data_IF_174593334134
#
_entry.id   IF_174593334134
#
_cell.length_a   1.000
_cell.length_b   1.000
_cell.length_c   1.000
_cell.angle_alpha   90.00
_cell.angle_beta   90.00
_cell.angle_gamma   90.00
#
_symmetry.space_group_name_H-M   'P 1'
#
loop_
_entity.id
_entity.type
_entity.pdbx_description
1 polymer ?
#
# COMPACT_ATOMS: atom_id res chain seq x y z
N UNK A 1 -1.98 13.27 -3.00
CA UNK A 1 -1.29 12.23 -4.36
C UNK A 1 -2.06 12.36 -5.55
N UNK A 2 -3.51 12.50 -6.22
CA UNK A 2 -4.21 12.17 -6.96
C UNK A 2 -3.84 13.68 -7.83
N UNK A 3 -4.27 15.20 -6.90
CA UNK A 3 -3.21 16.53 -6.95
C UNK A 3 -2.49 16.58 -7.56
N UNK A 4 -1.34 15.95 -7.07
CA UNK A 4 0.00 16.11 -8.05
C UNK A 4 0.39 15.03 -9.54
N UNK A 5 -0.75 14.34 -9.64
CA UNK A 5 -0.65 13.76 -11.01
C UNK A 5 -1.31 14.38 -11.62
N UNK A 6 -2.38 15.30 -11.68
CA UNK A 6 -2.61 15.77 -12.66
C UNK A 6 -1.92 17.21 -13.10
N UNK A 7 -1.11 17.93 -12.30
CA UNK A 7 -0.20 19.25 -12.55
C UNK A 7 0.91 18.36 -13.38
N UNK A 8 1.55 17.45 -12.70
CA UNK A 8 2.10 16.34 -13.78
C UNK A 8 1.76 16.13 -15.38
N UNK A 9 0.96 15.48 -15.40
CA UNK A 9 0.54 15.36 -16.89
C UNK A 9 0.01 16.46 -17.31
N UNK A 10 0.05 17.63 -16.95
CA UNK A 10 -0.49 18.75 -17.72
C UNK A 10 1.11 19.61 -18.02
N UNK A 11 2.27 19.11 -17.42
CA UNK A 11 3.69 19.15 -17.67
C UNK A 11 4.56 18.83 -18.51
N UNK A 12 3.99 17.53 -19.21
CA UNK A 12 4.63 16.51 -20.05
C UNK A 12 4.07 17.34 -21.99
N UNK A 13 4.71 17.77 -22.78
CA UNK A 13 4.77 17.56 -23.52
C UNK A 13 4.01 16.51 -24.69
N UNK A 14 2.99 16.28 -25.28
CA UNK A 14 2.44 15.64 -25.58
C UNK A 14 3.78 15.10 -26.95
N UNK A 15 4.39 14.43 -26.93
CA UNK A 15 5.05 13.93 -28.37
C UNK A 15 4.38 13.63 -28.71
N UNK A 16 3.81 14.29 -29.74
CA UNK A 16 2.81 14.06 -31.39
C UNK A 16 3.92 13.47 -32.06
N UNK A 17 2.96 11.64 -32.26
CA UNK A 17 3.32 10.88 -32.97
C UNK A 17 3.66 11.55 -34.86
N UNK A 18 4.46 12.28 -34.70
CA UNK A 18 5.19 12.46 -36.22
C UNK A 18 6.81 11.96 -36.65
N UNK A 19 6.84 10.84 -37.61
CA UNK A 19 7.45 9.74 -37.67
C UNK A 19 8.39 10.95 -38.27
N UNK A 20 9.22 11.53 -37.46
CA UNK A 20 10.62 11.57 -37.55
C UNK A 20 11.50 11.58 -36.12
N UNK A 21 12.23 10.84 -35.79
CA UNK A 21 13.03 10.77 -34.68
C UNK A 21 14.20 11.21 -35.45
N UNK A 22 15.13 12.90 -35.11
CA UNK A 22 16.03 13.24 -35.50
C UNK A 22 17.23 12.58 -35.29
N UNK A 23 17.67 12.45 -35.86
CA UNK A 23 19.31 11.51 -35.72
C UNK A 23 20.09 12.69 -35.27
N UNK A 24 20.25 12.90 -33.96
CA UNK A 24 21.37 13.57 -33.07
C UNK A 24 22.31 12.41 -33.32
N UNK A 25 23.32 13.19 -33.95
CA UNK A 25 25.02 12.73 -34.38
C UNK A 25 25.48 13.13 -33.43
N UNK A 26 25.80 12.44 -32.09
CA UNK A 26 26.39 12.39 -30.76
C UNK A 26 27.69 11.66 -31.19
N UNK A 27 28.51 12.31 -30.87
CA UNK A 27 30.15 11.59 -30.26
C UNK A 27 29.77 10.84 -29.20
N UNK A 28 31.49 10.22 -28.72
CA UNK A 28 31.26 8.99 -28.06
C UNK A 28 30.41 8.92 -26.36
N UNK A 29 30.60 10.29 -26.19
CA UNK A 29 29.83 11.24 -24.89
C UNK A 29 28.64 10.37 -25.00
N UNK A 30 28.09 11.40 -26.23
CA UNK A 30 26.18 11.50 -26.13
C UNK A 30 25.66 9.60 -25.96
N UNK A 31 26.18 8.80 -27.06
CA UNK A 31 26.35 7.16 -27.48
C UNK A 31 26.47 6.60 -25.57
N UNK A 32 27.33 7.62 -24.96
CA UNK A 32 27.37 6.56 -23.77
C UNK A 32 26.30 6.95 -22.59
N UNK A 33 25.69 8.78 -22.87
CA UNK A 33 24.69 9.05 -21.90
C UNK A 33 23.50 8.29 -22.12
N UNK A 34 23.46 7.70 -23.89
CA UNK A 34 22.25 6.95 -24.53
C UNK A 34 21.81 5.39 -24.05
N UNK A 35 22.95 5.05 -23.73
CA UNK A 35 23.61 3.40 -23.49
C UNK A 35 22.74 3.42 -21.71
N UNK A 36 23.54 4.87 -20.83
CA UNK A 36 23.25 4.64 -19.45
C UNK A 36 21.89 5.46 -19.25
N UNK A 37 21.30 5.93 -20.15
CA UNK A 37 19.17 6.12 -20.07
C UNK A 37 18.66 4.99 -20.53
N UNK A 38 19.36 4.20 -21.30
CA UNK A 38 18.87 2.66 -21.90
C UNK A 38 18.82 1.70 -20.72
N UNK A 39 20.21 1.74 -20.10
CA UNK A 39 20.46 0.70 -18.99
C UNK A 39 19.88 0.97 -17.79
N UNK A 40 19.42 2.30 -17.18
CA UNK A 40 19.24 2.98 -16.13
C UNK A 40 17.26 2.83 -16.52
N UNK A 41 16.96 3.10 -17.77
CA UNK A 41 15.49 3.38 -17.81
C UNK A 41 14.82 2.70 -18.55
N UNK A 42 15.53 1.82 -19.35
CA UNK A 42 15.03 0.78 -21.00
C UNK A 42 13.74 -0.15 -20.10
N UNK A 43 12.31 -0.25 -20.43
CA UNK A 43 11.74 -1.03 -20.43
C UNK A 43 12.06 -2.23 -20.94
N UNK A 44 12.98 -2.93 -21.00
CA UNK A 44 13.62 -4.12 -21.54
C UNK A 44 12.76 -5.25 -20.64
N UNK A 45 12.49 -6.37 -21.69
CA UNK A 45 11.95 -7.65 -20.59
C UNK A 45 13.02 -8.14 -19.94
N UNK A 46 14.37 -7.73 -19.97
CA UNK A 46 15.76 -7.70 -19.26
C UNK A 46 14.94 -7.17 -17.51
N UNK A 47 14.60 -6.41 -16.97
CA UNK A 47 14.34 -5.68 -15.79
C UNK A 47 12.92 -6.58 -15.21
N UNK A 48 12.07 -7.32 -16.12
CA UNK A 48 10.94 -8.02 -15.17
C UNK A 48 11.90 -9.42 -14.97
N UNK A 49 12.17 -9.84 -16.17
CA UNK A 49 13.38 -11.09 -15.70
C UNK A 49 14.43 -11.16 -14.86
N UNK A 50 15.00 -10.01 -14.87
CA UNK A 50 15.60 -9.65 -13.51
C UNK A 50 15.07 -9.81 -12.05
N UNK A 51 14.13 -8.65 -12.11
CA UNK A 51 13.13 -9.07 -11.14
C UNK A 51 12.91 -10.38 -10.34
N UNK A 52 12.32 -10.93 -11.29
CA UNK A 52 12.11 -12.64 -11.49
C UNK A 52 13.28 -13.22 -10.45
N UNK A 53 14.32 -13.51 -11.69
CA UNK A 53 15.53 -13.60 -11.04
C UNK A 53 16.74 -13.70 -9.89
N UNK A 54 15.89 -12.35 -9.38
CA UNK A 54 16.25 -11.56 -7.95
C UNK A 54 15.47 -12.12 -6.93
N UNK A 55 14.38 -12.31 -7.20
CA UNK A 55 13.29 -13.06 -6.17
C UNK A 55 13.57 -14.51 -6.23
N UNK A 56 13.43 -15.07 -7.11
CA UNK A 56 13.71 -16.25 -7.07
C UNK A 56 15.42 -16.61 -6.79
N UNK A 57 16.13 -16.34 -7.10
CA UNK A 57 17.24 -16.29 -6.43
C UNK A 57 17.53 -16.17 -5.07
N UNK A 58 17.11 -14.79 -4.60
CA UNK A 58 17.25 -14.42 -3.22
C UNK A 58 16.44 -15.45 -2.12
N UNK A 59 15.09 -15.98 -2.73
CA UNK A 59 14.38 -16.80 -2.11
C UNK A 59 15.75 -18.38 -1.95
N UNK A 60 16.09 -18.59 -3.02
CA UNK A 60 16.78 -19.96 -3.19
C UNK A 60 18.32 -19.60 -2.63
N UNK A 61 18.90 -18.59 -2.32
CA UNK A 61 20.20 -17.77 -1.62
C UNK A 61 19.67 -18.28 -0.42
N UNK A 62 18.93 -17.39 0.51
CA UNK A 62 18.49 -17.75 1.48
C UNK A 62 17.72 -18.85 2.05
N UNK A 63 17.47 -19.94 1.23
CA UNK A 63 16.62 -21.24 1.48
C UNK A 63 18.03 -21.99 1.76
N UNK A 64 19.11 -21.96 1.28
CA UNK A 64 20.90 -22.87 1.36
C UNK A 64 21.68 -22.06 2.32
N UNK A 65 21.58 -20.96 2.33
CA UNK A 65 22.11 -20.08 3.49
C UNK A 65 21.83 -20.70 4.73
N UNK A 66 20.67 -20.71 4.74
CA UNK A 66 20.34 -21.27 6.10
C UNK A 66 19.89 -22.87 6.44
N UNK A 67 20.27 -23.31 5.48
CA UNK A 67 20.36 -24.90 5.42
C UNK A 67 21.92 -25.54 6.04
N UNK A 68 22.86 -24.35 5.43
CA UNK A 68 24.42 -24.36 5.50
C UNK A 68 24.87 -23.63 6.89
N UNK A 69 23.92 -22.84 7.24
CA UNK A 69 24.22 -22.42 8.84
C UNK A 69 23.65 -23.30 9.38
N UNK A 70 22.67 -24.26 9.55
CA UNK A 70 22.20 -25.41 10.08
C UNK A 70 22.51 -26.51 10.47
N UNK A 71 23.80 -26.71 9.82
CA UNK A 71 24.41 -27.99 9.65
C UNK A 71 25.34 -28.09 10.92
N UNK A 72 25.62 -28.95 11.79
CA UNK A 72 24.90 -30.48 11.54
C UNK A 72 23.88 -30.80 12.47
N UNK A 73 23.47 -29.40 13.22
CA UNK A 73 22.07 -29.56 13.76
C UNK A 73 20.90 -29.61 13.67
N UNK A 74 20.11 -30.47 12.51
CA UNK A 74 18.80 -29.56 11.97
C UNK A 74 17.73 -29.66 13.03
N UNK A 75 16.98 -28.90 12.82
CA UNK A 75 15.71 -29.24 13.83
C UNK A 75 14.41 -30.17 13.32
N UNK A 76 14.43 -30.62 14.79
CA UNK A 76 13.68 -32.55 14.26
C UNK A 76 11.92 -31.70 13.71
N UNK A 77 11.77 -32.35 12.66
CA UNK A 77 10.22 -31.75 12.25
C UNK A 77 9.02 -31.32 13.46
N UNK A 78 9.16 -32.19 14.10
CA UNK A 78 7.92 -32.04 15.46
C UNK A 78 8.14 -30.65 15.89
N UNK A 79 9.56 -30.28 16.01
CA UNK A 79 10.16 -28.66 16.20
C UNK A 79 9.50 -27.99 15.34
N UNK A 80 9.50 -28.15 13.84
CA UNK A 80 9.48 -26.73 13.14
C UNK A 80 7.53 -26.82 12.82
N UNK A 81 6.91 -28.55 12.91
CA UNK A 81 5.83 -27.96 11.96
C UNK A 81 4.71 -28.08 13.43
N UNK A 82 5.28 -28.79 14.77
CA UNK A 82 3.97 -28.69 15.75
C UNK A 82 4.57 -27.74 17.12
N UNK A 83 5.72 -27.24 17.40
CA UNK A 83 6.23 -26.76 18.15
C UNK A 83 6.15 -25.39 18.16
N UNK A 84 4.80 -24.95 18.82
CA UNK A 84 4.54 -23.51 18.87
C UNK A 84 5.31 -22.69 20.38
N UNK A 85 6.77 -21.84 19.67
CA UNK A 85 7.29 -21.24 20.71
C UNK A 85 6.54 -19.74 21.23
N UNK A 86 6.52 -19.49 22.24
CA UNK A 86 5.71 -18.49 22.74
C UNK A 86 6.33 -17.52 23.54
N UNK A 87 7.33 -16.40 22.73
CA UNK A 87 8.20 -15.60 23.65
C UNK A 87 7.20 -14.01 24.03
N UNK A 88 5.73 -13.96 23.85
CA UNK A 88 5.50 -12.73 23.85
C UNK A 88 4.65 -12.58 25.34
N UNK A 89 4.38 -14.13 26.29
CA UNK A 89 3.41 -14.17 27.66
C UNK A 89 2.04 -13.87 27.62
N UNK A 90 1.81 -13.79 26.08
CA UNK A 90 0.34 -13.82 26.07
C UNK A 90 -0.27 -15.62 26.52
N UNK A 91 -1.67 -15.73 26.07
CA UNK A 91 -1.87 -17.22 26.20
C UNK A 91 -1.43 -17.66 24.45
N UNK A 92 -1.48 -18.71 24.42
CA UNK A 92 -1.33 -19.44 23.35
C UNK A 92 -1.73 -18.78 22.11
N UNK A 93 -3.08 -19.03 22.21
CA UNK A 93 -4.39 -18.78 21.56
C UNK A 93 -4.08 -16.93 20.61
N UNK A 94 -3.63 -16.45 21.87
CA UNK A 94 -3.74 -14.83 21.28
C UNK A 94 -2.74 -14.53 19.98
N UNK A 95 -1.34 -15.10 21.13
CA UNK A 95 0.23 -15.00 20.38
C UNK A 95 -0.06 -15.78 19.09
N UNK A 96 -0.52 -16.83 19.03
CA UNK A 96 -1.18 -17.08 17.35
C UNK A 96 -1.86 -16.24 16.89
N UNK A 97 -2.54 -15.44 16.71
CA UNK A 97 -3.78 -14.63 16.37
C UNK A 97 -2.98 -13.63 15.86
N UNK A 98 -1.78 -12.98 16.75
CA UNK A 98 -0.90 -12.11 16.55
C UNK A 98 0.26 -12.68 15.44
N UNK A 99 0.28 -13.45 14.98
CA UNK A 99 1.75 -14.06 14.04
C UNK A 99 0.63 -13.88 13.00
N UNK A 100 -0.66 -14.83 13.05
CA UNK A 100 -1.43 -14.21 11.72
C UNK A 100 -1.52 -13.11 11.07
N UNK A 101 -1.77 -11.96 11.91
CA UNK A 101 -1.85 -10.70 12.04
C UNK A 101 -0.96 -9.96 10.52
N UNK A 102 0.20 -10.46 10.73
CA UNK A 102 1.77 -10.27 9.56
C UNK A 102 1.41 -10.61 8.74
N UNK A 103 0.62 -11.87 8.68
CA UNK A 103 0.13 -12.70 6.87
C UNK A 103 -0.69 -11.73 6.24
N UNK A 104 -1.62 -11.27 6.65
CA UNK A 104 -2.90 -10.48 6.18
C UNK A 104 -1.99 -9.25 5.25
N UNK A 105 -1.27 -9.16 5.83
CA UNK A 105 -0.64 -7.66 4.74
C UNK A 105 -0.06 -8.42 3.39
N UNK A 106 -0.16 -9.69 3.18
CA UNK A 106 0.36 -10.13 1.70
C UNK A 106 -1.01 -9.91 0.59
N UNK A 107 -2.33 -9.70 1.33
CA UNK A 107 -3.05 -9.56 0.34
C UNK A 107 -3.69 -8.18 0.17
N UNK A 108 -2.96 -6.73 0.67
CA UNK A 108 -2.78 -6.02 0.15
C UNK A 108 -2.06 -5.64 -1.25
N UNK A 109 -1.85 -6.46 -1.70
CA UNK A 109 -1.15 -6.00 -2.84
C UNK A 109 -2.16 -6.33 -3.82
N UNK A 110 -3.14 -7.17 -3.87
CA UNK A 110 -3.95 -7.34 -4.91
C UNK A 110 -4.77 -6.14 -4.97
N UNK A 111 -5.41 -5.43 -3.94
CA UNK A 111 -6.45 -4.21 -3.70
C UNK A 111 -5.47 -3.23 -4.61
N UNK A 112 -4.10 -3.20 -4.40
CA UNK A 112 -3.66 -1.44 -5.47
C UNK A 112 -3.58 -2.00 -6.72
N UNK A 113 -3.66 -3.28 -6.94
CA UNK A 113 -4.17 -3.67 -8.65
C UNK A 113 -5.46 -3.31 -8.97
N UNK A 114 -6.63 -3.30 -8.39
CA UNK A 114 -7.90 -3.65 -8.72
C UNK A 114 -8.36 -1.95 -8.70
N UNK A 115 -7.31 -0.81 -7.28
CA UNK A 115 -7.62 0.31 -7.50
C UNK A 115 -7.16 1.35 -9.34
N UNK A 116 -5.92 0.65 -9.38
CA UNK A 116 -5.47 1.30 -10.44
C UNK A 116 -5.73 0.16 -12.00
N UNK A 117 -7.07 -0.41 -12.16
CA UNK A 117 -7.87 -0.89 -13.30
C UNK A 117 -8.92 0.03 -13.04
N UNK A 118 -9.10 0.67 -11.81
CA UNK A 118 -10.88 1.24 -11.74
C UNK A 118 -10.70 2.94 -12.44
N UNK A 119 -9.31 3.19 -12.06
CA UNK A 119 -8.75 4.60 -12.16
C UNK A 119 -8.49 5.03 -13.93
N UNK A 120 -8.20 3.88 -14.60
CA UNK A 120 -7.93 4.13 -16.04
C UNK A 120 -8.85 4.17 -17.14
N UNK A 121 -9.05 5.12 -17.78
CA UNK A 121 -10.32 5.69 -18.80
C UNK A 121 -10.06 4.89 -19.99
N UNK A 122 -10.24 4.52 -20.47
CA UNK A 122 -10.17 3.35 -21.66
C UNK A 122 -9.18 2.22 -21.82
N UNK A 123 -9.24 1.51 -20.95
CA UNK A 123 -7.78 0.61 -20.43
C UNK A 123 -7.19 -0.29 -21.94
N UNK A 124 -8.18 -0.36 -22.90
CA UNK A 124 -7.58 -0.91 -24.48
C UNK A 124 -6.36 -0.06 -25.27
N UNK A 125 -6.62 1.27 -25.26
CA UNK A 125 -5.69 2.34 -25.11
C UNK A 125 -4.75 2.93 -24.39
N UNK A 126 -4.73 3.31 -23.21
CA UNK A 126 -4.29 4.07 -22.43
C UNK A 126 -3.53 2.60 -21.26
N UNK A 127 -3.91 1.19 -21.58
CA UNK A 127 -2.99 0.54 -20.78
C UNK A 127 -1.47 0.54 -21.31
N UNK A 128 -1.65 -0.08 -22.78
CA UNK A 128 -0.45 -0.02 -23.44
C UNK A 128 0.94 1.39 -23.17
N UNK A 129 0.17 2.49 -22.83
CA UNK A 129 0.85 3.49 -22.48
C UNK A 129 1.35 3.41 -21.21
N UNK A 130 0.68 3.53 -20.00
CA UNK A 130 0.84 3.27 -19.29
C UNK A 130 1.81 2.31 -18.91
N UNK A 131 1.95 1.22 -19.22
CA UNK A 131 2.81 -0.08 -19.33
C UNK A 131 4.40 0.52 -19.70
N UNK A 132 4.25 1.59 -20.83
CA UNK A 132 5.66 2.24 -20.90
C UNK A 132 6.21 3.24 -19.75
N UNK A 133 5.13 4.12 -19.56
CA UNK A 133 5.64 5.62 -18.84
C UNK A 133 5.99 4.98 -17.27
N UNK A 134 5.03 3.80 -16.66
CA UNK A 134 4.63 3.46 -15.09
C UNK A 134 6.49 2.78 -15.24
N UNK A 135 7.31 2.61 -15.29
CA UNK A 135 8.54 1.98 -15.58
C UNK A 135 9.20 3.08 -15.38
N UNK A 136 9.07 4.24 -15.94
CA UNK A 136 10.27 5.89 -15.42
C UNK A 136 9.63 6.58 -14.21
N UNK A 137 8.19 6.33 -14.20
CA UNK A 137 7.70 6.98 -12.99
C UNK A 137 7.60 6.16 -11.41
N UNK A 138 8.08 4.77 -11.71
CA UNK A 138 7.98 3.68 -10.98
C UNK A 138 9.44 3.91 -10.26
N UNK A 139 10.37 3.79 -10.96
CA UNK A 139 12.03 4.14 -10.52
C UNK A 139 11.92 5.54 -10.17
N UNK A 140 11.69 6.19 -10.83
CA UNK A 140 11.59 7.86 -9.65
C UNK A 140 10.63 7.84 -8.44
N UNK A 141 9.78 7.17 -8.32
CA UNK A 141 8.79 6.79 -6.94
C UNK A 141 9.66 6.34 -5.64
N UNK A 142 10.27 4.72 -6.73
CA UNK A 142 11.16 4.01 -5.80
C UNK A 142 12.29 4.49 -5.25
N UNK A 143 13.15 5.16 -5.42
CA UNK A 143 13.97 5.79 -5.03
C UNK A 143 13.74 6.93 -4.27
N UNK A 144 12.75 7.98 -4.19
CA UNK A 144 12.05 8.82 -3.57
C UNK A 144 11.08 8.14 -2.04
N UNK A 145 10.78 6.93 -2.34
CA UNK A 145 10.16 6.13 -1.30
C UNK A 145 11.32 5.75 -0.49
N UNK A 146 12.47 4.89 -0.95
CA UNK A 146 13.61 4.41 -0.42
C UNK A 146 13.95 5.35 0.21
N UNK A 147 14.33 6.48 -0.47
CA UNK A 147 14.61 7.73 0.75
C UNK A 147 13.89 8.57 1.81
N UNK A 148 12.88 8.66 1.75
CA UNK A 148 11.70 8.55 2.53
C UNK A 148 11.66 7.51 3.72
N UNK A 149 11.84 6.03 3.85
CA UNK A 149 11.88 5.07 4.27
C UNK A 149 12.85 4.94 5.08
N UNK A 150 13.99 5.26 4.32
CA UNK A 150 15.30 5.41 4.90
C UNK A 150 15.15 6.40 6.09
N UNK A 151 14.68 8.01 6.12
CA UNK A 151 14.59 8.99 6.54
C UNK A 151 13.77 8.61 8.24
N UNK A 152 12.76 7.94 7.34
CA UNK A 152 11.97 7.25 9.00
C UNK A 152 13.23 5.75 9.60
N UNK A 153 13.06 5.41 8.98
CA UNK A 153 13.96 3.80 9.67
C UNK A 153 15.38 4.77 10.13
N UNK A 154 15.61 5.39 10.15
CA UNK A 154 16.82 6.27 11.21
C UNK A 154 16.24 7.09 12.37
N UNK A 155 15.22 6.83 12.72
CA UNK A 155 14.23 7.17 13.64
C UNK A 155 14.53 6.10 14.78
N UNK A 156 14.52 4.57 14.01
CA UNK A 156 15.02 3.29 15.07
C UNK A 156 16.40 3.57 15.51
N UNK A 157 17.26 4.62 15.33
CA UNK A 157 18.38 4.45 16.04
C UNK A 157 18.28 5.68 16.88
N UNK A 158 17.24 6.11 17.46
CA UNK A 158 17.18 7.18 18.83
C UNK A 158 15.95 6.30 19.26
N UNK A 159 14.82 5.80 19.05
CA UNK A 159 14.18 4.56 19.90
C UNK A 159 13.15 4.01 19.45
N UNK A 160 13.31 2.52 19.20
CA UNK A 160 13.40 0.93 18.93
C UNK A 160 11.10 1.59 19.02
N UNK A 161 11.13 1.84 20.21
CA UNK A 161 9.18 1.90 20.87
C UNK A 161 8.89 3.38 20.13
N UNK A 162 9.36 4.35 19.50
CA UNK A 162 8.80 5.32 18.64
C UNK A 162 8.72 5.02 17.57
N UNK A 163 9.60 3.95 16.64
CA UNK A 163 9.29 3.77 15.52
C UNK A 163 8.37 2.49 15.48
N UNK A 164 8.22 1.84 16.27
CA UNK A 164 7.12 0.69 15.91
C UNK A 164 5.99 0.84 16.36
N UNK A 165 5.75 1.83 17.28
CA UNK A 165 4.46 2.39 17.15
C UNK A 165 4.00 3.59 16.13
N UNK A 166 5.02 4.09 15.17
CA UNK A 166 4.64 4.96 13.79
C UNK A 166 4.11 3.32 13.24
N UNK A 167 5.03 2.80 12.98
CA UNK A 167 4.54 1.25 12.41
C UNK A 167 3.22 0.98 12.21
N UNK A 168 2.99 0.61 13.86
CA UNK A 168 1.81 -0.02 14.13
C UNK A 168 0.59 1.03 13.75
N UNK A 169 0.73 2.28 14.08
CA UNK A 169 -0.37 3.13 13.53
C UNK A 169 -0.40 3.18 12.33
N UNK A 170 0.60 3.12 10.86
CA UNK A 170 0.47 3.53 9.83
C UNK A 170 -0.59 2.34 9.49
N UNK A 171 -0.38 1.28 9.57
CA UNK A 171 -1.32 0.00 9.35
C UNK A 171 -2.95 -0.11 10.03
N UNK A 172 -2.71 0.44 11.34
CA UNK A 172 -4.06 0.20 11.82
C UNK A 172 -5.05 1.74 11.19
N UNK A 173 -4.07 2.87 11.35
CA UNK A 173 -4.76 3.75 10.12
C UNK A 173 -5.48 3.22 8.90
N UNK A 174 -4.52 3.19 8.39
CA UNK A 174 -4.85 2.35 6.52
C UNK A 174 -5.82 1.30 7.08
N UNK A 175 -5.83 0.54 7.92
CA UNK A 175 -7.41 -0.49 8.10
C UNK A 175 -8.86 0.30 8.49
N UNK A 176 -8.73 1.30 9.63
CA UNK A 176 -9.49 1.77 9.39
C UNK A 176 -10.09 2.75 8.61
N UNK A 177 -9.28 3.36 7.76
CA UNK A 177 -10.08 3.82 6.65
C UNK A 177 -10.34 3.15 5.45
N UNK A 178 -10.38 1.98 5.24
CA UNK A 178 -11.26 0.58 4.38
C UNK A 178 -12.49 0.66 5.60
N UNK A 179 -12.38 0.15 6.81
CA UNK A 179 -13.51 -0.12 7.47
C UNK A 179 -14.16 1.22 7.55
N UNK A 180 -14.09 2.19 6.88
CA UNK A 180 -15.37 3.56 7.09
C UNK A 180 -16.55 3.32 5.48
N UNK A 181 -16.11 3.16 4.38
CA UNK A 181 -17.05 2.55 2.84
C UNK A 181 -17.24 1.15 3.39
N UNK A 182 -16.87 0.44 4.02
CA UNK A 182 -17.71 -0.75 4.41
C UNK A 182 -18.75 -0.46 5.59
N UNK A 183 -18.36 0.01 6.65
CA UNK A 183 -19.13 0.53 7.22
C UNK A 183 -20.41 1.53 7.29
N UNK A 184 -20.11 2.55 5.95
CA UNK A 184 -21.08 3.55 5.71
C UNK A 184 -22.22 2.50 4.80
N UNK A 185 -21.77 1.38 4.13
CA UNK A 185 -22.76 0.56 3.12
C UNK A 185 -23.19 -0.38 3.81
N UNK A 186 -22.66 -0.64 5.00
CA UNK A 186 -23.71 -1.13 5.69
C UNK A 186 -24.81 -0.17 6.86
N UNK A 187 -24.44 0.59 6.94
CA UNK A 187 -25.38 1.40 7.81
C UNK A 187 -26.40 1.96 6.55
N UNK A 188 -26.01 2.07 5.54
CA UNK A 188 -26.66 2.77 4.27
C UNK A 188 -27.88 1.32 3.89
N UNK A 189 -27.41 0.23 4.40
CA UNK A 189 -27.99 -1.09 3.74
C UNK A 189 -28.08 -1.65 2.60
N UNK A 190 -26.70 -0.43 1.76
CA UNK A 190 -26.51 -1.11 0.25
C UNK A 190 -27.33 -0.04 -0.59
N UNK A 191 -28.09 0.45 -0.36
CA UNK A 191 -29.19 1.09 -1.20
C UNK A 191 -28.79 2.73 -1.84
N UNK A 192 -27.68 2.75 -1.27
CA UNK A 192 -27.29 4.68 -1.83
C UNK A 192 -26.01 4.33 -2.92
N UNK A 193 -26.11 3.19 -3.56
CA UNK A 193 -24.91 2.99 -4.59
C UNK A 193 -25.69 2.86 -6.05
N UNK A 194 -25.14 3.50 -7.22
CA UNK A 194 -25.27 3.56 -8.39
C UNK A 194 -25.58 2.18 -8.84
N UNK A 195 -26.15 2.53 -9.89
CA UNK A 195 -26.90 1.31 -10.95
C UNK A 195 -25.00 0.69 -11.28
N UNK A 196 -24.91 -0.42 -10.89
CA UNK A 196 -22.96 -1.32 -11.83
C UNK A 196 -23.61 -2.20 -12.07
N UNK A 197 -22.91 -2.57 -13.25
CA UNK A 197 -22.54 -3.48 -14.40
C UNK A 197 -22.13 -5.19 -13.50
N UNK A 198 -21.80 -5.04 -11.94
CA UNK A 198 -21.57 -6.15 -11.20
C UNK A 198 -22.38 -5.81 -9.71
N UNK A 199 -23.50 -6.84 -9.47
CA UNK A 199 -24.42 -6.77 -8.35
C UNK A 199 -24.51 -8.09 -7.55
N UNK A 200 -23.35 -7.91 -6.39
CA UNK A 200 -23.47 -9.46 -5.31
C UNK A 200 -25.05 -9.22 -4.89
N UNK A 201 -24.94 -10.37 -4.55
CA UNK A 201 -26.67 -10.73 -4.80
C UNK A 201 -26.16 -10.70 -2.51
N UNK A 202 -27.86 -9.87 -2.01
CA UNK A 202 -27.54 -9.56 -1.35
C UNK A 202 -26.84 -10.39 0.23
N UNK A 203 -27.52 -11.31 0.25
CA UNK A 203 -26.87 -12.47 1.71
C UNK A 203 -25.82 -12.07 1.50
N UNK A 204 -24.73 -12.28 0.25
CA UNK A 204 -23.50 -12.21 -0.13
C UNK A 204 -22.75 -10.92 0.67
N UNK A 205 -23.01 -10.02 -0.34
CA UNK A 205 -23.11 -8.49 0.28
C UNK A 205 -22.76 -8.52 1.76
N UNK A 206 -24.31 -8.77 2.77
CA UNK A 206 -24.06 -8.21 3.78
C UNK A 206 -23.38 -9.35 4.47
N UNK A 207 -22.98 -10.64 4.38
CA UNK A 207 -21.95 -11.52 5.13
C UNK A 207 -20.41 -11.15 4.58
N UNK A 208 -20.09 -10.59 3.66
CA UNK A 208 -18.77 -9.77 3.65
C UNK A 208 -18.57 -8.71 4.17
N UNK A 209 -19.81 -7.56 4.38
CA UNK A 209 -19.87 -6.45 5.20
C UNK A 209 -19.53 -6.82 6.30
N UNK A 210 -19.93 -7.84 6.93
CA UNK A 210 -20.07 -8.50 8.73
C UNK A 210 -18.89 -8.66 8.93
N UNK A 211 -18.01 -9.63 7.84
CA UNK A 211 -16.88 -10.41 8.22
C UNK A 211 -15.78 -9.42 7.83
N UNK A 212 -15.89 -8.11 7.06
CA UNK A 212 -15.03 -7.35 6.97
C UNK A 212 -14.55 -6.16 8.21
N UNK A 213 -16.23 -6.05 8.48
CA UNK A 213 -16.20 -4.77 9.67
C UNK A 213 -15.58 -5.36 10.96
N UNK A 214 -16.41 -7.14 10.93
CA UNK A 214 -15.62 -8.09 12.56
C UNK A 214 -13.81 -7.57 12.30
N UNK A 215 -13.55 -7.66 11.22
CA UNK A 215 -12.11 -8.10 10.96
C UNK A 215 -11.55 -7.22 11.29
N UNK A 216 -12.15 -5.50 10.71
CA UNK A 216 -11.44 -4.26 10.90
C UNK A 216 -11.19 -4.23 12.23
N UNK A 217 -12.23 -4.27 12.95
CA UNK A 217 -12.80 -3.76 14.69
C UNK A 217 -11.42 -5.21 15.33
N UNK A 218 -11.31 -6.43 15.22
CA UNK A 218 -10.62 -7.24 15.55
C UNK A 218 -9.27 -6.52 15.22
N UNK A 219 -8.91 -6.91 14.05
CA UNK A 219 -7.21 -6.40 13.68
C UNK A 219 -7.00 -4.82 14.29
N UNK A 220 -7.82 -4.18 14.24
CA UNK A 220 -7.22 -2.52 15.03
C UNK A 220 -7.15 -2.83 16.41
N UNK A 221 -8.28 -3.55 17.37
CA UNK A 221 -7.92 -4.11 18.59
C UNK A 221 -6.04 -4.76 19.00
N UNK A 222 -6.26 -6.10 17.93
CA UNK A 222 -5.09 -6.60 18.03
C UNK A 222 -3.40 -5.65 17.41
N UNK A 223 -4.21 -5.01 17.08
CA UNK A 223 -2.89 -3.69 16.36
C UNK A 223 -2.65 -2.74 17.69
N UNK A 224 -3.33 -2.79 18.67
CA UNK A 224 -3.43 -1.40 19.72
C UNK A 224 -3.11 -2.62 21.34
N UNK A 225 -3.34 -4.20 21.01
CA UNK A 225 -2.96 -4.75 21.90
C UNK A 225 -1.33 -4.88 22.16
N UNK A 226 -0.50 -5.22 23.21
CA UNK A 226 0.95 -4.54 23.54
C UNK A 226 1.21 -6.31 22.98
N UNK A 227 2.20 -6.04 22.25
CA UNK A 227 3.38 -7.26 21.59
C UNK A 227 3.98 -8.08 22.49
N UNK A 228 4.12 -7.87 24.07
CA UNK A 228 4.13 -8.68 24.68
C UNK A 228 4.70 -8.10 26.31
N UNK A 229 4.17 -9.16 27.38
CA UNK A 229 3.80 -8.84 28.48
C UNK A 229 5.22 -9.24 29.52
N UNK A 230 5.23 -8.73 30.14
CA UNK A 230 4.98 -7.34 31.36
C UNK A 230 5.30 -6.23 30.50
N UNK A 231 4.50 -5.01 30.75
CA UNK A 231 5.33 -4.23 29.65
C UNK A 231 5.80 -2.77 30.96
N UNK A 232 6.93 -2.26 30.47
CA UNK A 232 7.05 -1.36 30.69
C UNK A 232 7.38 -0.25 30.38
N UNK A 233 7.30 1.22 30.75
CA UNK A 233 7.45 2.76 29.93
C UNK A 233 7.41 2.64 28.97
N UNK A 234 9.25 2.00 28.43
CA UNK A 234 9.72 2.07 27.29
C UNK A 234 9.55 1.24 26.53
N UNK A 235 8.81 -0.39 26.74
CA UNK A 235 8.35 -1.40 25.85
C UNK A 235 6.73 -1.13 25.52
N UNK A 236 5.84 -0.25 25.93
CA UNK A 236 4.39 -0.08 25.59
C UNK A 236 4.17 0.06 24.60
N UNK A 237 2.93 -0.58 23.70
CA UNK A 237 2.64 0.19 22.52
C UNK A 237 1.88 1.37 22.56
N UNK A 238 2.62 2.33 21.91
CA UNK A 238 2.29 3.63 21.65
C UNK A 238 1.46 4.33 20.86
N UNK A 239 1.11 2.99 19.63
CA UNK A 239 -0.26 3.49 18.55
C UNK A 239 -1.12 4.13 19.31
N UNK A 240 -1.77 4.03 20.15
CA UNK A 240 -3.07 4.58 20.54
C UNK A 240 -3.10 5.83 21.16
N UNK A 241 -1.58 6.62 21.17
CA UNK A 241 -1.17 8.23 21.27
C UNK A 241 -0.92 8.17 19.94
N UNK A 242 -0.55 7.86 19.32
CA UNK A 242 -0.63 8.46 17.78
C UNK A 242 -1.29 8.38 16.45
N UNK A 243 -2.59 7.42 17.02
CA UNK A 243 -3.78 7.42 16.72
C UNK A 243 -4.83 8.85 17.37
N UNK A 244 -5.10 9.04 18.80
CA UNK A 244 -5.34 10.61 18.92
C UNK A 244 -4.53 11.48 18.66
N UNK A 245 -3.46 11.28 18.28
CA UNK A 245 -2.87 12.67 17.75
C UNK A 245 -3.24 12.97 16.37
N UNK A 246 -3.31 12.01 15.76
CA UNK A 246 -3.32 12.11 14.39
C UNK A 246 -5.57 12.58 14.02
N UNK A 247 -5.91 12.32 14.93
CA UNK A 247 -7.31 12.40 15.10
C UNK A 247 -7.27 13.65 15.40
N UNK A 248 -6.85 14.23 16.83
CA UNK A 248 -7.00 15.45 16.70
C UNK A 248 -6.33 16.21 15.53
N UNK A 249 -5.08 16.49 14.98
CA UNK A 249 -4.78 17.25 13.82
C UNK A 249 -5.57 17.11 12.65
N UNK A 250 -6.41 15.94 12.08
CA UNK A 250 -7.82 15.88 11.19
C UNK A 250 -8.72 16.54 11.31
N UNK A 251 -9.25 16.75 13.15
CA UNK A 251 -10.40 17.39 12.95
C UNK A 251 -9.88 18.64 13.06
N UNK A 252 -8.86 19.53 13.39
CA UNK A 252 -8.31 21.00 13.53
C UNK A 252 -8.50 21.23 11.92
N UNK A 253 -7.50 20.17 10.86
CA UNK A 253 -7.90 20.56 9.52
C UNK A 253 -9.13 20.30 9.01
N UNK A 254 -10.09 20.25 10.01
CA UNK A 254 -11.43 19.55 8.85
C UNK A 254 -12.05 20.99 9.73
N UNK A 255 -12.32 21.68 10.84
CA UNK A 255 -12.54 23.01 11.49
C UNK A 255 -11.65 24.25 10.44
N UNK A 256 -9.98 24.06 10.20
CA UNK A 256 -9.60 25.25 9.47
C UNK A 256 -10.43 25.49 8.41
N UNK A 257 -9.91 24.45 7.25
CA UNK A 257 -10.05 23.95 5.96
C UNK A 257 -10.98 22.99 4.95
N UNK A 258 -11.19 22.50 6.18
CA UNK A 258 -11.86 21.38 5.67
C UNK A 258 -13.00 21.53 5.21
N UNK A 259 -14.10 21.93 6.31
CA UNK A 259 -15.78 22.41 5.78
C UNK A 259 -15.65 23.89 5.08
N UNK A 260 -14.83 24.25 4.77
CA UNK A 260 -14.90 25.64 3.41
C UNK A 260 -14.67 25.29 2.41
N UNK A 261 -13.69 23.91 2.54
CA UNK A 261 -12.96 24.20 0.67
C UNK A 261 -13.40 22.25 0.43
N UNK A 262 -14.27 21.62 1.06
CA UNK A 262 -14.68 20.25 0.68
C UNK A 262 -15.72 20.39 -0.40
N UNK A 263 -15.68 20.30 -1.52
CA UNK A 263 -16.44 19.81 -2.64
C UNK A 263 -16.62 18.56 -2.94
N UNK A 264 -17.70 18.00 -2.52
CA UNK A 264 -18.11 16.71 -3.15
C UNK A 264 -17.68 16.09 -4.45
N UNK A 265 -17.35 15.06 -4.65
CA UNK A 265 -17.32 14.39 -6.23
C UNK A 265 -18.31 14.84 -7.07
N UNK A 266 -18.06 15.24 -8.72
CA UNK A 266 -18.42 15.99 -9.23
C UNK A 266 -18.91 14.46 -10.72
N UNK A 267 -20.13 14.53 -9.93
CA UNK A 267 -20.70 13.22 -11.53
C UNK A 267 -21.25 13.59 -12.45
N UNK A 268 -20.58 13.86 -13.73
CA UNK A 268 -20.50 13.95 -14.98
C UNK A 268 -21.67 12.87 -15.56
N UNK A 269 -22.82 12.69 -15.81
CA UNK A 269 -23.63 11.94 -16.19
C UNK A 269 -24.27 12.59 -17.38
N UNK A 270 -23.74 12.07 -18.45
CA UNK A 270 -24.49 12.07 -19.76
C UNK A 270 -23.62 13.52 -20.26
N UNK A 271 -22.67 14.08 -19.97
CA UNK A 271 -21.97 14.79 -20.38
C UNK A 271 -22.22 16.21 -19.68
N UNK A 272 -23.57 16.30 -18.66
CA UNK A 272 -23.99 17.39 -17.79
C UNK A 272 -23.38 16.88 -16.50
N UNK A 273 -22.18 18.37 -15.87
CA UNK A 273 -21.73 18.31 -14.74
C UNK A 273 -22.93 18.43 -13.33
N UNK A 274 -23.46 17.30 -12.58
CA UNK A 274 -24.67 17.45 -11.78
C UNK A 274 -23.35 17.78 -10.39
N UNK A 275 -23.62 18.98 -10.30
CA UNK A 275 -22.71 19.14 -8.63
C UNK A 275 -24.11 18.43 -7.77
N UNK A 276 -23.59 17.24 -7.15
CA UNK A 276 -24.34 16.80 -6.06
C UNK A 276 -24.01 18.23 -4.89
N UNK A 277 -25.00 19.16 -4.88
CA UNK A 277 -24.75 20.61 -3.53
C UNK A 277 -25.07 19.37 -2.26
N UNK A 278 -24.36 18.81 -1.75
CA UNK A 278 -24.43 18.62 -0.57
C UNK A 278 -24.83 19.92 0.63
N UNK A 279 -25.68 20.13 0.46
CA UNK A 279 -26.05 21.05 1.45
C UNK A 279 -25.84 20.68 3.10
N UNK A 280 -25.38 21.32 4.04
CA UNK A 280 -24.60 21.04 5.13
C UNK A 280 -26.07 20.86 5.79
#
# INVERSE_FOLDING_TARGET
>A
MAASLAEFLSAYPTAGIGSGVPKLSTGVSGQKLIILRRFLFGSDVASHRFALIWSIGGFLTISITLLACAAPNYATPKYVFATFINTTGWPDGIAWLLSLLQGGLGLTGFDAVADMIEEIPNAAIEGPKIIINCQYIGINSLYLNVGIVTIFGCIYLGSTTAFNAIIAFAVTTLGLSYGIPIALNFIYMRQRLPERAFTLPSWLGWTLNIIGLFYTIVTTFLFLLLPSLPVSGTSMNYCVVALAIILLISIFQWFVNGRKNFAGPRITIHGEIIEEVIRP
#
